data_IF_629899072109
#
_entry.id   IF_629899072109
#
_cell.length_a   1.000
_cell.length_b   1.000
_cell.length_c   1.000
_cell.angle_alpha   90.00
_cell.angle_beta   90.00
_cell.angle_gamma   90.00
#
_symmetry.space_group_name_H-M   'P 1'
#
loop_
_entity.id
_entity.type
_entity.pdbx_description
1 polymer ?
#
# COMPACT_ATOMS: atom_id res chain seq x y z
N UNK A 1 32.86 -6.13 11.78
CA UNK A 1 32.91 -5.17 11.42
C UNK A 1 31.65 -4.59 10.10
N UNK A 2 30.32 -5.18 10.46
CA UNK A 2 29.57 -4.93 10.10
C UNK A 2 28.06 -4.42 10.45
N UNK A 3 28.13 -4.15 12.40
CA UNK A 3 27.04 -3.52 12.67
C UNK A 3 26.87 -1.72 12.40
N UNK A 4 27.89 -1.46 12.34
CA UNK A 4 28.03 -0.19 12.06
C UNK A 4 27.51 0.71 11.12
N UNK A 5 27.65 -0.08 9.64
CA UNK A 5 27.09 0.27 8.56
C UNK A 5 25.68 0.44 8.50
N UNK A 6 24.90 -0.65 9.55
CA UNK A 6 23.31 -0.74 9.64
C UNK A 6 22.72 -0.07 9.93
N UNK A 7 23.54 1.03 11.29
CA UNK A 7 23.23 2.20 12.14
C UNK A 7 23.02 3.40 11.37
N UNK A 8 24.35 4.11 10.45
CA UNK A 8 24.27 5.02 9.76
C UNK A 8 23.18 4.99 8.72
N UNK A 9 22.87 3.60 8.04
CA UNK A 9 21.96 4.00 6.93
C UNK A 9 20.74 4.40 7.52
N UNK A 10 20.21 3.36 8.87
CA UNK A 10 18.80 3.42 9.49
C UNK A 10 18.56 5.37 9.72
N UNK A 11 19.74 5.90 10.32
CA UNK A 11 19.55 7.56 10.52
C UNK A 11 19.27 8.09 9.26
N UNK A 12 19.86 7.75 7.91
CA UNK A 12 19.86 8.30 6.77
C UNK A 12 18.42 8.30 6.09
N UNK A 13 17.63 7.38 6.01
CA UNK A 13 16.02 7.34 5.90
C UNK A 13 15.26 7.69 6.69
N UNK A 14 15.50 7.79 8.03
CA UNK A 14 14.77 8.61 9.04
C UNK A 14 14.88 9.73 8.78
N UNK A 15 16.17 10.46 8.19
CA UNK A 15 16.25 11.98 8.21
C UNK A 15 16.16 12.01 7.01
N UNK A 16 15.99 11.29 6.05
CA UNK A 16 15.02 11.89 4.96
C UNK A 16 13.52 11.80 4.65
N UNK A 17 12.87 11.24 5.30
CA UNK A 17 11.89 11.08 6.18
C UNK A 17 11.51 12.29 6.82
N UNK A 18 12.24 12.50 7.34
CA UNK A 18 12.31 13.83 8.28
C UNK A 18 12.80 14.99 7.44
N UNK A 19 13.74 15.22 6.80
CA UNK A 19 14.18 16.39 5.53
C UNK A 19 12.90 16.71 4.59
N UNK A 20 12.06 16.19 4.58
CA UNK A 20 10.82 16.32 3.41
C UNK A 20 9.59 16.70 4.21
N UNK A 21 9.92 16.52 5.67
CA UNK A 21 9.17 17.48 6.96
C UNK A 21 9.48 18.90 6.94
N UNK A 22 9.44 19.90 5.60
CA UNK A 22 9.43 21.25 5.80
C UNK A 22 7.93 21.67 6.44
N UNK A 23 8.24 22.50 7.16
CA UNK A 23 6.90 22.80 8.30
C UNK A 23 5.27 23.11 7.80
N UNK A 24 5.21 22.44 6.27
CA UNK A 24 3.82 22.69 5.79
C UNK A 24 2.98 21.21 5.88
N UNK A 25 2.23 21.29 5.60
CA UNK A 25 0.84 19.98 5.60
C UNK A 25 1.18 19.29 4.26
N UNK A 26 1.31 18.36 4.51
CA UNK A 26 1.60 16.77 2.95
C UNK A 26 0.60 16.22 3.34
N UNK A 27 0.29 15.77 2.03
CA UNK A 27 -0.27 14.37 1.37
C UNK A 27 0.45 13.13 1.57
N UNK A 28 -0.69 12.24 2.39
CA UNK A 28 0.42 11.09 2.40
C UNK A 28 -0.96 10.17 1.35
N UNK A 29 -0.55 9.47 0.65
CA UNK A 29 -1.42 8.35 -0.28
C UNK A 29 -0.90 7.20 -0.14
N UNK A 30 -1.50 6.42 0.43
CA UNK A 30 -1.95 4.70 0.63
C UNK A 30 -2.47 3.99 -0.39
N UNK A 31 -1.82 2.82 -1.68
CA UNK A 31 -2.66 2.31 -2.32
C UNK A 31 -2.77 1.22 -1.71
N UNK A 32 -4.26 1.03 -1.54
CA UNK A 32 -5.38 0.49 -0.55
C UNK A 32 -5.93 -0.95 -1.69
N UNK A 33 -5.51 -1.94 -1.81
CA UNK A 33 -6.00 -2.77 -2.22
C UNK A 33 -6.32 -4.28 -0.89
N UNK A 34 -7.23 -5.25 -1.62
CA UNK A 34 -7.45 -6.31 -0.72
C UNK A 34 -6.24 -7.10 -0.66
N UNK A 35 -5.87 -7.16 0.97
CA UNK A 35 -4.56 -7.94 0.93
C UNK A 35 -4.22 -7.48 2.19
N UNK A 36 -2.93 -8.69 2.24
CA UNK A 36 -1.71 -8.07 4.05
C UNK A 36 -1.00 -7.58 3.08
N UNK A 37 -0.55 -7.12 2.18
CA UNK A 37 0.56 -6.09 1.71
C UNK A 37 0.11 -4.66 2.03
N UNK A 38 -1.11 -4.46 1.37
CA UNK A 38 -1.62 -3.40 1.76
C UNK A 38 -2.19 -2.48 3.08
N UNK A 39 -2.15 -3.58 3.96
CA UNK A 39 -2.84 -3.38 5.50
C UNK A 39 -1.47 -3.34 6.04
N UNK A 40 -0.11 -4.08 5.65
CA UNK A 40 0.97 -4.21 6.29
C UNK A 40 1.75 -2.44 5.49
N UNK A 41 1.62 -2.63 4.83
CA UNK A 41 1.91 -1.20 4.15
C UNK A 41 1.07 0.36 5.17
N UNK A 42 -0.06 0.10 5.11
CA UNK A 42 -0.65 1.41 6.07
C UNK A 42 -0.46 1.33 7.27
N UNK A 43 -0.47 -0.32 7.84
CA UNK A 43 -0.10 -0.31 9.41
C UNK A 43 1.90 0.68 9.76
N UNK A 44 2.36 0.15 8.90
CA UNK A 44 3.78 0.87 8.72
C UNK A 44 3.73 2.37 8.85
N UNK A 45 3.00 3.03 7.42
CA UNK A 45 2.86 3.99 7.57
C UNK A 45 2.39 5.07 8.46
N UNK A 46 0.87 4.63 9.42
CA UNK A 46 0.69 5.07 10.40
C UNK A 46 1.63 5.60 11.24
N UNK A 47 2.82 4.01 11.82
CA UNK A 47 3.58 3.88 12.94
C UNK A 47 4.73 4.74 12.53
N UNK A 48 5.32 5.28 11.53
CA UNK A 48 6.81 5.19 10.91
C UNK A 48 6.51 6.76 10.36
N UNK A 49 5.64 6.98 9.69
CA UNK A 49 5.79 7.92 8.85
C UNK A 49 4.46 8.86 8.42
N UNK A 50 3.58 9.01 8.84
CA UNK A 50 2.58 9.82 9.38
C UNK A 50 2.25 10.99 10.50
N UNK A 51 2.51 11.94 10.26
CA UNK A 51 2.13 13.14 11.42
C UNK A 51 0.84 13.36 11.49
N UNK A 52 0.88 14.09 12.61
CA UNK A 52 -0.36 15.00 12.74
C UNK A 52 -0.84 16.06 11.67
N UNK A 53 -0.10 16.74 11.75
CA UNK A 53 -0.93 17.48 10.58
C UNK A 53 -1.33 17.40 8.88
N UNK A 54 -0.53 16.11 8.73
CA UNK A 54 -0.81 14.69 7.24
C UNK A 54 -1.69 14.90 7.37
N UNK A 55 -2.51 15.04 5.72
CA UNK A 55 -3.66 14.03 5.82
C UNK A 55 -3.49 12.86 4.79
N UNK A 56 -4.32 11.95 4.88
CA UNK A 56 -4.33 10.94 4.17
C UNK A 56 -5.33 10.66 3.46
N UNK A 57 -5.06 9.47 2.51
CA UNK A 57 -5.69 9.31 0.76
C UNK A 57 -5.27 7.78 1.21
N UNK A 58 -6.49 6.81 0.98
CA UNK A 58 -6.68 5.48 0.95
C UNK A 58 -7.01 5.48 -0.22
N UNK A 59 -6.02 4.84 -1.74
CA UNK A 59 -6.09 5.27 -2.99
C UNK A 59 -6.36 3.63 -3.48
N UNK A 60 -7.65 3.09 -3.43
CA UNK A 60 -8.08 2.11 -4.59
C UNK A 60 -8.67 2.27 -5.97
N UNK A 61 -7.67 1.33 -6.74
CA UNK A 61 -7.51 1.77 -8.12
C UNK A 61 -8.71 -0.47 -8.69
N UNK A 62 -9.38 0.69 -8.94
CA UNK A 62 -10.64 -0.72 -9.80
C UNK A 62 -10.33 -1.32 -11.14
N UNK A 63 -10.34 -2.16 -11.45
CA UNK A 63 -9.57 -2.88 -12.84
C UNK A 63 -11.13 -2.30 -13.82
N UNK A 64 -11.15 -2.28 -14.70
CA UNK A 64 -12.30 -1.69 -15.51
C UNK A 64 -13.46 -2.95 -15.95
N UNK A 65 -13.03 -4.07 -15.52
CA UNK A 65 -13.89 -5.28 -16.01
C UNK A 65 -14.44 -5.73 -13.96
N UNK A 66 -14.04 -5.23 -13.03
CA UNK A 66 -14.57 -5.52 -11.65
C UNK A 66 -16.12 -5.46 -11.30
N UNK A 67 -17.04 -4.57 -12.69
CA UNK A 67 -18.62 -4.20 -12.94
C UNK A 67 -19.22 -5.18 -13.58
N UNK A 68 -18.37 -6.60 -14.28
CA UNK A 68 -18.52 -7.90 -14.95
C UNK A 68 -18.88 -8.80 -14.22
N UNK A 69 -17.83 -8.90 -12.98
CA UNK A 69 -17.59 -9.85 -12.35
C UNK A 69 -18.50 -10.32 -10.89
N UNK A 70 -19.46 -9.09 -11.05
CA UNK A 70 -20.40 -9.02 -9.88
C UNK A 70 -21.62 -10.23 -9.79
N UNK A 71 -21.55 -11.06 -11.38
CA UNK A 71 -23.17 -11.75 -11.67
C UNK A 71 -22.81 -13.44 -11.02
N UNK A 72 -21.63 -13.54 -11.21
CA UNK A 72 -21.63 -15.49 -11.02
C UNK A 72 -21.05 -15.92 -9.76
N UNK A 73 -21.53 -15.06 -8.58
CA UNK A 73 -21.34 -16.25 -7.36
C UNK A 73 -22.38 -16.54 -6.30
N UNK A 74 -23.45 -17.47 -7.13
CA UNK A 74 -24.69 -17.64 -6.96
C UNK A 74 -24.90 -19.31 -7.25
N UNK A 75 -24.45 -20.09 -6.88
CA UNK A 75 -24.42 -21.82 -6.90
C UNK A 75 -23.64 -22.05 -5.89
N UNK A 76 -24.26 -21.48 -4.80
CA UNK A 76 -24.16 -22.20 -3.28
C UNK A 76 -25.13 -22.25 -2.22
N UNK A 77 -26.26 -23.14 -2.37
CA UNK A 77 -27.60 -23.88 -1.76
C UNK A 77 -28.45 -22.77 -0.42
N UNK A 78 -29.36 -22.64 0.00
CA UNK A 78 -30.45 -22.35 0.88
C UNK A 78 -30.54 -22.45 1.14
N UNK A 79 -30.41 -22.03 2.70
CA UNK A 79 -30.81 -22.29 4.27
C UNK A 79 -31.50 -20.93 4.67
N UNK A 80 -32.91 -21.08 4.38
CA UNK A 80 -34.01 -20.09 4.88
C UNK A 80 -33.77 -19.43 6.66
N UNK A 81 -34.16 -18.53 7.07
CA UNK A 81 -34.38 -17.73 7.79
C UNK A 81 -34.92 -16.34 8.03
N UNK A 82 -36.16 -16.27 7.32
CA UNK A 82 -36.42 -14.79 7.44
C UNK A 82 -36.19 -13.78 8.30
N UNK A 83 -36.07 -12.25 8.09
CA UNK A 83 -36.30 -11.10 8.96
C UNK A 83 -35.59 -9.77 8.24
N UNK A 84 -36.38 -8.90 8.24
CA UNK A 84 -36.45 -7.31 8.11
C UNK A 84 -35.84 -6.70 7.06
N UNK A 85 -36.45 -6.24 6.29
CA UNK A 85 -35.93 -4.87 5.13
C UNK A 85 -35.01 -4.33 5.53
N UNK A 86 -33.53 -4.00 4.70
CA UNK A 86 -33.11 -2.71 4.87
C UNK A 86 -32.37 -2.73 3.04
N UNK A 87 -32.46 -1.70 2.83
CA UNK A 87 -32.17 -1.93 0.91
C UNK A 87 -30.70 -1.24 1.14
N UNK A 88 -29.75 -2.25 2.11
CA UNK A 88 -28.06 -2.11 1.47
C UNK A 88 -27.78 -2.73 0.86
N UNK A 89 -27.94 -1.20 -0.29
CA UNK A 89 -26.92 -1.83 -1.62
C UNK A 89 -25.68 -2.01 -1.51
N UNK A 90 -24.84 -2.61 -1.89
CA UNK A 90 -23.61 -3.30 -2.41
C UNK A 90 -23.08 -3.80 -0.66
N UNK A 91 -23.50 -5.14 -0.60
CA UNK A 91 -22.63 -5.82 0.43
C UNK A 91 -21.25 -6.69 0.36
N UNK A 92 -20.17 -5.64 0.45
CA UNK A 92 -18.97 -6.33 0.50
C UNK A 92 -17.95 -6.03 -0.52
N UNK A 93 -18.04 -5.32 -1.61
CA UNK A 93 -17.24 -5.67 -2.56
C UNK A 93 -15.61 -4.18 -2.07
N UNK A 94 -15.74 -3.23 -1.35
CA UNK A 94 -15.17 -2.62 -0.68
C UNK A 94 -14.92 -1.88 0.72
N UNK A 95 -15.53 -3.33 1.61
CA UNK A 95 -15.77 -3.29 3.40
C UNK A 95 -14.17 -3.18 3.52
N UNK A 96 -12.78 -3.91 2.86
CA UNK A 96 -11.68 -3.08 3.21
C UNK A 96 -11.38 -2.31 3.46
N UNK A 97 -11.58 -1.08 2.78
CA UNK A 97 -11.66 0.35 2.70
C UNK A 97 -11.97 1.31 3.56
N UNK A 98 -12.99 0.21 4.38
CA UNK A 98 -13.81 1.34 5.48
C UNK A 98 -12.84 0.97 6.59
N UNK A 99 -12.82 -0.78 6.56
CA UNK A 99 -11.78 -1.37 7.94
C UNK A 99 -10.18 -0.37 8.11
N UNK A 100 -9.71 -0.24 6.74
CA UNK A 100 -8.55 0.54 6.34
C UNK A 100 -8.94 2.16 7.54
N UNK A 101 -9.90 2.73 6.60
CA UNK A 101 -10.05 3.73 7.19
C UNK A 101 -10.05 3.83 8.51
N UNK A 102 -10.86 2.92 9.44
CA UNK A 102 -11.18 2.82 10.99
C UNK A 102 -9.93 2.29 11.42
N UNK A 103 -9.07 1.97 10.51
CA UNK A 103 -7.67 2.06 11.44
C UNK A 103 -6.65 3.01 11.70
N UNK A 104 -6.66 4.12 10.20
CA UNK A 104 -6.82 5.28 10.17
C UNK A 104 -6.71 6.48 11.61
N UNK A 105 -8.17 6.24 11.65
CA UNK A 105 -8.76 6.96 12.68
C UNK A 105 -8.95 6.63 13.96
N UNK A 106 -8.10 5.33 14.11
CA UNK A 106 -8.41 4.79 15.70
C UNK A 106 -6.98 5.27 15.86
N UNK A 107 -5.90 4.96 14.80
CA UNK A 107 -4.16 4.79 15.17
C UNK A 107 -3.85 6.67 15.08
N UNK A 108 -4.49 7.23 14.30
CA UNK A 108 -3.71 8.46 14.18
C UNK A 108 -5.25 9.52 13.66
N UNK A 109 -6.11 10.19 15.13
CA UNK A 109 -7.57 10.84 15.08
C UNK A 109 -7.70 12.26 14.59
N UNK A 110 -6.30 12.51 14.81
CA UNK A 110 -6.21 14.48 14.58
C UNK A 110 -5.94 14.24 13.28
N UNK A 111 -5.50 12.97 12.44
CA UNK A 111 -5.25 13.51 10.75
C UNK A 111 -6.16 13.01 10.10
N UNK A 112 -6.87 13.73 8.91
CA UNK A 112 -7.89 13.65 8.25
C UNK A 112 -7.65 12.41 7.55
N UNK A 113 -8.48 11.61 6.88
CA UNK A 113 -8.57 10.19 6.09
C UNK A 113 -9.50 10.71 5.07
N UNK A 114 -9.22 9.86 3.95
CA UNK A 114 -10.19 9.88 2.67
C UNK A 114 -9.73 8.62 1.71
N UNK A 115 -10.96 7.96 1.55
CA UNK A 115 -11.23 6.48 0.48
C UNK A 115 -11.67 7.66 -0.99
N UNK A 116 -10.23 6.77 -1.98
CA UNK A 116 -10.40 7.53 -3.12
C UNK A 116 -10.68 6.29 -3.85
N UNK A 117 -11.59 6.55 -4.74
CA UNK A 117 -11.56 5.26 -5.71
C UNK A 117 -11.75 5.57 -7.13
N UNK A 118 -11.37 4.88 -8.06
CA UNK A 118 -10.53 5.35 -9.35
C UNK A 118 -10.74 4.42 -9.84
N UNK A 119 -11.31 4.29 -11.49
CA UNK A 119 -11.07 3.00 -12.62
C UNK A 119 -9.87 3.41 -13.26
N UNK A 120 -9.47 2.48 -13.34
CA UNK A 120 -8.25 2.09 -14.05
C UNK A 120 -8.82 3.04 -15.41
N UNK A 121 -7.40 3.35 -15.74
CA UNK A 121 -7.72 4.20 -17.17
C UNK A 121 -6.97 3.13 -18.44
N UNK A 122 -6.82 3.83 -19.61
CA UNK A 122 -6.14 3.09 -20.27
C UNK A 122 -4.92 2.55 -20.20
N UNK A 123 -4.41 3.05 -19.60
CA UNK A 123 -2.86 2.43 -19.07
C UNK A 123 -3.25 1.93 -17.81
N UNK A 124 -2.03 1.01 -17.63
CA UNK A 124 -1.95 -0.13 -16.30
C UNK A 124 -1.93 0.52 -14.97
N UNK A 125 -2.46 -0.19 -14.34
CA UNK A 125 -2.90 0.31 -12.44
C UNK A 125 -1.72 1.10 -11.99
N UNK A 126 -0.33 0.57 -12.80
CA UNK A 126 0.51 1.46 -12.15
C UNK A 126 0.76 2.78 -12.31
N UNK A 127 0.83 3.19 -13.67
CA UNK A 127 0.26 4.28 -14.05
C UNK A 127 -0.75 5.90 -13.75
N UNK A 128 -1.84 4.70 -13.43
CA UNK A 128 -3.25 5.82 -13.31
C UNK A 128 -2.67 5.71 -11.95
N UNK A 129 -1.88 5.16 -10.35
CA UNK A 129 -1.51 5.55 -9.60
C UNK A 129 -0.81 6.93 -9.66
N UNK A 130 -0.05 6.48 -10.47
CA UNK A 130 1.57 7.75 -10.47
C UNK A 130 1.07 8.96 -11.13
N UNK A 131 -0.54 8.86 -12.01
CA UNK A 131 -0.92 10.18 -12.85
C UNK A 131 -1.76 10.93 -11.16
N UNK A 132 -2.28 9.35 -10.42
CA UNK A 132 -2.99 10.43 -9.14
C UNK A 132 -2.30 11.24 -8.07
N UNK A 133 -1.27 10.39 -8.02
CA UNK A 133 -0.65 10.71 -7.07
C UNK A 133 0.06 12.34 -7.46
N UNK A 134 0.76 12.34 -8.34
CA UNK A 134 1.15 13.56 -8.88
C UNK A 134 -0.07 15.01 -9.09
N UNK A 135 -1.29 14.33 -9.33
CA UNK A 135 -2.24 15.35 -9.88
C UNK A 135 -2.87 15.87 -8.45
N UNK A 136 -2.62 15.18 -7.45
CA UNK A 136 -2.97 15.00 -5.89
C UNK A 136 -1.86 15.90 -5.40
N UNK A 137 -0.67 15.96 -5.57
CA UNK A 137 0.59 17.07 -4.62
C UNK A 137 0.60 16.17 -4.09
N UNK A 138 1.00 14.52 -3.56
CA UNK A 138 1.03 13.60 -2.78
C UNK A 138 2.64 14.11 -2.16
N UNK A 139 2.86 14.43 -0.84
CA UNK A 139 3.84 14.51 -0.16
C UNK A 139 4.80 12.93 -0.32
N UNK A 140 4.08 11.54 0.06
CA UNK A 140 4.37 10.49 0.27
C UNK A 140 3.52 9.49 -0.26
N UNK A 141 4.16 9.19 -1.14
CA UNK A 141 3.41 7.49 -1.83
C UNK A 141 4.08 6.22 -1.21
N UNK A 142 2.78 4.99 -0.76
CA UNK A 142 3.16 4.07 -0.15
C UNK A 142 2.13 3.01 -0.71
N UNK A 143 3.01 1.80 -0.62
CA UNK A 143 2.32 0.73 -1.85
C UNK A 143 3.20 -0.66 -0.83
N UNK A 144 2.08 -1.60 -0.85
CA UNK A 144 2.42 -2.70 -0.30
C UNK A 144 3.04 -3.35 -0.99
N UNK A 145 4.30 -4.44 -0.94
CA UNK A 145 4.80 -4.92 -1.60
C UNK A 145 4.70 -6.47 -1.19
N UNK A 146 4.47 -7.46 -2.47
CA UNK A 146 4.29 -8.80 -1.87
C UNK A 146 5.85 -9.33 -1.59
N UNK A 147 5.56 -10.23 -0.79
CA UNK A 147 6.50 -11.14 -0.69
C UNK A 147 6.75 -12.53 -1.73
N UNK A 148 7.89 -12.10 -2.50
CA UNK A 148 8.38 -12.95 -3.27
C UNK A 148 8.14 -14.25 -2.69
N UNK A 149 7.71 -14.89 -2.28
CA UNK A 149 8.32 -16.70 -1.81
C UNK A 149 8.71 -17.38 -2.70
N UNK A 150 9.91 -17.42 -3.07
CA UNK A 150 10.75 -18.36 -3.82
C UNK A 150 10.22 -19.72 -3.45
N UNK A 151 9.04 -20.48 -4.13
CA UNK A 151 9.12 -21.57 -3.77
C UNK A 151 10.52 -22.46 -3.94
N UNK A 152 11.59 -22.64 -3.19
CA UNK A 152 12.35 -23.20 -3.01
C UNK A 152 11.98 -24.88 -3.44
N UNK A 153 11.41 -25.56 -4.42
CA UNK A 153 11.44 -26.66 -5.57
C UNK A 153 11.61 -26.59 -6.66
N UNK A 154 12.99 -26.62 -6.94
CA UNK A 154 13.75 -27.66 -8.27
C UNK A 154 13.88 -26.46 -9.54
N UNK A 155 14.11 -25.36 -9.22
CA UNK A 155 15.08 -24.41 -10.47
C UNK A 155 16.51 -23.94 -9.89
N UNK A 156 17.76 -24.81 -10.44
CA UNK A 156 18.73 -24.20 -10.32
C UNK A 156 18.69 -23.18 -11.48
N UNK A 157 19.85 -22.37 -11.61
CA UNK A 157 19.94 -21.36 -12.94
C UNK A 157 18.60 -19.93 -12.86
N UNK A 158 18.76 -19.03 -12.11
CA UNK A 158 18.65 -17.53 -12.51
C UNK A 158 19.07 -16.64 -11.25
N UNK A 159 20.15 -16.25 -11.25
CA UNK A 159 20.95 -15.55 -10.34
C UNK A 159 20.76 -14.22 -11.08
N UNK A 160 20.09 -14.22 -12.15
CA UNK A 160 20.09 -12.96 -13.11
C UNK A 160 19.08 -12.55 -14.20
N UNK A 161 18.18 -13.23 -13.83
CA UNK A 161 16.50 -13.37 -15.00
C UNK A 161 15.63 -13.40 -13.99
N UNK A 162 15.86 -12.36 -12.61
CA UNK A 162 13.94 -12.12 -12.01
C UNK A 162 13.32 -11.37 -13.07
N UNK A 163 13.32 -11.72 -13.95
CA UNK A 163 12.45 -11.26 -15.48
C UNK A 163 10.69 -10.75 -14.96
N UNK A 164 11.22 -9.26 -14.82
CA UNK A 164 10.43 -8.11 -15.26
C UNK A 164 8.59 -8.80 -15.06
N UNK A 165 8.12 -9.20 -14.15
CA UNK A 165 6.84 -9.68 -13.77
C UNK A 165 6.55 -7.50 -13.17
N UNK A 166 6.16 -7.05 -13.86
CA UNK A 166 5.56 -5.60 -13.40
C UNK A 166 5.08 -5.48 -12.05
N UNK A 167 6.15 -5.48 -11.21
CA UNK A 167 6.00 -5.01 -9.70
C UNK A 167 5.54 -2.99 -9.64
N UNK A 168 4.29 -2.99 -9.39
CA UNK A 168 4.02 -2.23 -9.45
C UNK A 168 4.47 -1.11 -8.29
N UNK A 169 4.56 -1.49 -7.47
CA UNK A 169 5.52 -0.73 -6.45
C UNK A 169 7.18 -0.50 -7.16
N UNK A 170 7.63 -1.34 -7.77
CA UNK A 170 8.99 -0.73 -7.99
C UNK A 170 8.82 0.25 -9.59
N UNK A 171 7.83 0.01 -10.36
CA UNK A 171 8.07 1.48 -11.30
C UNK A 171 7.08 2.65 -10.39
N UNK A 172 6.19 2.79 -9.13
CA UNK A 172 5.94 4.02 -8.58
C UNK A 172 7.26 4.33 -8.13
N UNK A 173 7.91 3.67 -7.14
CA UNK A 173 9.61 4.03 -6.65
C UNK A 173 10.51 4.69 -7.76
N UNK A 174 10.55 4.22 -8.93
CA UNK A 174 11.22 4.32 -9.91
C UNK A 174 10.73 5.76 -10.49
N UNK A 175 9.67 6.13 -10.72
CA UNK A 175 9.08 7.14 -11.83
C UNK A 175 8.18 8.03 -10.51
N UNK A 176 7.72 7.86 -9.71
CA UNK A 176 7.19 9.25 -8.39
C UNK A 176 8.11 10.28 -8.40
N UNK A 177 7.68 11.47 -9.16
CA UNK A 177 8.43 12.66 -7.89
C UNK A 177 8.53 12.48 -6.80
N UNK A 178 7.16 11.90 -5.72
CA UNK A 178 7.59 12.40 -4.37
C UNK A 178 8.22 11.57 -4.00
N UNK A 179 8.49 11.34 -2.52
CA UNK A 179 8.96 10.14 -2.01
C UNK A 179 7.77 8.75 -2.42
N UNK A 180 8.43 8.18 -2.91
CA UNK A 180 7.74 6.49 -2.96
C UNK A 180 8.10 5.64 -2.23
N UNK A 181 7.76 4.65 -1.18
CA UNK A 181 8.25 3.66 -0.11
C UNK A 181 7.49 2.40 -0.91
N UNK A 182 7.68 1.45 -1.27
CA UNK A 182 7.35 -0.08 -1.13
C UNK A 182 7.91 -0.33 0.00
N UNK A 183 7.08 -0.79 0.76
CA UNK A 183 6.69 -1.54 2.34
C UNK A 183 6.52 -3.23 1.77
N UNK A 184 6.71 -3.97 2.54
CA UNK A 184 6.74 -5.55 2.63
C UNK A 184 7.02 -6.26 4.26
N UNK A 185 5.73 -6.22 4.60
CA UNK A 185 5.51 -6.91 6.11
C UNK A 185 5.98 -8.10 6.87
N UNK A 186 7.33 -8.27 7.45
CA UNK A 186 8.17 -9.47 7.27
C UNK A 186 7.39 -10.14 8.51
N UNK A 187 6.40 -11.00 8.32
CA UNK A 187 5.90 -12.08 9.60
C UNK A 187 5.13 -10.91 11.00
N UNK A 188 4.52 -11.82 11.87
CA UNK A 188 3.78 -10.99 12.63
C UNK A 188 4.92 -10.34 13.30
N UNK A 189 6.13 -10.76 13.61
CA UNK A 189 7.03 -9.55 14.53
C UNK A 189 8.22 -9.32 14.08
N UNK A 190 8.57 -9.42 12.83
CA UNK A 190 9.29 -9.34 12.36
C UNK A 190 9.90 -8.31 11.23
N UNK A 191 9.21 -7.01 11.71
CA UNK A 191 9.08 -5.41 11.32
C UNK A 191 8.91 -5.42 9.93
N UNK A 192 9.61 -4.64 9.07
CA UNK A 192 8.97 -4.06 7.76
C UNK A 192 10.77 -4.30 6.77
N UNK A 193 10.58 -4.40 5.81
CA UNK A 193 11.47 -4.56 4.44
C UNK A 193 10.85 -2.84 3.66
N UNK A 194 11.37 -2.07 3.68
CA UNK A 194 11.01 -0.88 2.79
C UNK A 194 12.48 -0.95 1.43
N UNK A 195 11.59 -0.56 0.31
CA UNK A 195 12.26 0.25 -0.89
C UNK A 195 11.88 1.23 -1.30
N UNK A 196 12.75 2.04 -1.42
CA UNK A 196 12.74 3.69 -2.17
C UNK A 196 13.57 3.30 -3.43
N UNK A 197 13.64 4.82 -3.94
CA UNK A 197 14.50 4.93 -5.84
C UNK A 197 15.80 5.17 -5.09
N UNK A 198 16.00 5.71 -3.71
CA UNK A 198 17.84 5.75 -3.58
C UNK A 198 18.19 4.15 -2.51
N UNK A 199 17.11 3.63 -1.95
CA UNK A 199 17.79 2.63 -0.82
C UNK A 199 16.53 1.36 -1.03
N UNK A 200 17.04 0.40 -0.79
CA UNK A 200 16.49 -1.05 -1.37
C UNK A 200 17.31 -1.93 -0.04
N UNK A 201 15.82 -2.64 0.18
CA UNK A 201 16.04 -3.60 1.04
C UNK A 201 16.27 -3.18 2.86
N UNK A 202 15.87 -1.97 2.93
CA UNK A 202 15.80 -1.30 4.27
C UNK A 202 14.90 -1.97 5.08
N UNK A 203 16.07 -2.94 6.08
CA UNK A 203 15.04 -3.37 7.19
C UNK A 203 14.84 -2.91 8.63
N UNK A 204 13.21 -2.10 8.88
CA UNK A 204 13.02 -1.39 9.66
C UNK A 204 12.35 -2.89 11.03
N UNK A 205 12.97 -3.03 12.16
CA UNK A 205 12.46 -3.54 13.22
C UNK A 205 11.32 -3.41 13.99
N UNK A 206 10.45 -4.15 14.05
CA UNK A 206 9.18 -3.39 14.72
C UNK A 206 8.94 -3.15 16.29
#
# INVERSE_FOLDING_TARGET
MQIHVLADRCTTINHQMEIQVTGAKRLVIVVADPGRESAGALQWALSHAVLEQDEIILLHVEPVNAKRAGTLSFLRRPSQVAGSQMESGGCGEYEFLDAMKVECEKKQPKVRVQIERVEMGEKDKAFTILTLANALGAGLLVIGQRRNSGTFIGRKLSETMSMKGNDIADYLIENSKCLCVGVQKKGQNGGYVLNTKTHKNFWLLA
#
